data_IF_805380437189
#
_entry.id   IF_805380437189
#
_cell.length_a   1.000
_cell.length_b   1.000
_cell.length_c   1.000
_cell.angle_alpha   90.00
_cell.angle_beta   90.00
_cell.angle_gamma   90.00
#
_symmetry.space_group_name_H-M   'P 1'
#
loop_
_entity.id
_entity.type
_entity.pdbx_description
1 polymer ?
#
# COMPACT_ATOMS: atom_id res chain seq x y z
N UNK A 1 -0.61 14.89 -6.53
CA UNK A 1 0.78 15.40 -6.19
C UNK A 1 0.55 16.67 -5.96
N UNK A 2 -0.09 17.18 -4.54
CA UNK A 2 -0.01 18.78 -4.05
C UNK A 2 1.16 18.41 -3.31
N UNK A 3 2.30 19.80 -3.43
CA UNK A 3 3.91 19.59 -3.24
C UNK A 3 4.22 21.25 -2.90
N UNK A 4 3.76 21.69 -1.98
CA UNK A 4 3.50 23.16 -1.62
C UNK A 4 5.25 23.48 -1.01
N UNK A 5 5.80 22.42 -0.18
CA UNK A 5 7.23 22.87 0.08
C UNK A 5 8.79 22.68 -0.81
N UNK A 6 8.08 22.00 -2.21
CA UNK A 6 8.81 21.85 -3.22
C UNK A 6 9.96 20.58 -3.06
N UNK A 7 9.49 19.53 -2.54
CA UNK A 7 10.53 18.36 -2.27
C UNK A 7 10.45 17.31 -3.13
N UNK A 8 9.48 17.40 -4.18
CA UNK A 8 8.66 16.75 -5.02
C UNK A 8 8.14 15.43 -4.24
N UNK A 9 7.50 15.50 -2.98
CA UNK A 9 6.85 14.68 -2.66
C UNK A 9 5.61 14.79 -2.17
N UNK A 10 4.40 14.08 -2.32
CA UNK A 10 2.86 14.71 -2.16
C UNK A 10 2.73 14.95 -0.78
N UNK A 11 2.39 16.47 -0.33
CA UNK A 11 2.40 16.57 1.11
C UNK A 11 1.21 15.88 1.76
N UNK A 12 0.46 15.66 1.17
CA UNK A 12 -0.79 14.40 1.65
C UNK A 12 -0.02 13.19 2.13
N UNK A 13 1.01 12.78 1.75
CA UNK A 13 1.53 12.09 2.54
C UNK A 13 2.66 12.32 3.68
N UNK A 14 2.84 13.12 4.27
CA UNK A 14 3.84 13.76 5.40
C UNK A 14 3.47 14.79 5.84
N UNK A 15 2.03 15.71 5.21
CA UNK A 15 1.97 16.76 6.39
C UNK A 15 0.11 16.90 6.80
N UNK A 16 -0.12 16.24 7.59
CA UNK A 16 -1.22 17.47 8.59
C UNK A 16 -0.99 17.96 10.18
N UNK A 17 0.02 18.62 9.81
CA UNK A 17 0.50 19.04 11.48
C UNK A 17 -0.85 19.81 12.21
N UNK A 18 -1.29 19.56 12.53
CA UNK A 18 -1.87 20.31 13.72
C UNK A 18 -1.31 20.47 14.91
N UNK A 19 -1.67 21.80 15.23
CA UNK A 19 -0.40 22.49 16.53
C UNK A 19 -0.87 21.03 17.66
N UNK A 20 -0.49 20.30 17.91
CA UNK A 20 -1.04 19.69 18.73
C UNK A 20 0.03 17.72 18.66
N UNK A 21 0.01 17.21 17.95
CA UNK A 21 0.26 15.86 18.05
C UNK A 21 1.82 15.75 17.61
N UNK A 22 2.65 15.96 18.82
CA UNK A 22 4.35 15.75 18.74
C UNK A 22 4.57 14.26 19.54
N UNK A 23 3.77 13.43 19.61
CA UNK A 23 4.01 11.78 20.09
C UNK A 23 4.60 10.60 18.80
N UNK A 24 5.75 10.19 19.84
CA UNK A 24 6.44 9.48 19.25
C UNK A 24 5.76 8.28 18.56
N UNK A 25 4.51 7.61 18.80
CA UNK A 25 3.79 6.85 18.59
C UNK A 25 3.17 6.97 17.15
N UNK A 26 2.43 8.29 16.97
CA UNK A 26 1.89 8.98 15.90
C UNK A 26 2.94 8.99 14.85
N UNK A 27 4.30 9.69 14.96
CA UNK A 27 5.19 9.36 14.07
C UNK A 27 5.82 8.22 13.60
N UNK A 28 6.11 7.23 14.80
CA UNK A 28 6.40 6.15 14.20
C UNK A 28 5.81 5.43 13.20
N UNK A 29 4.42 5.43 13.81
CA UNK A 29 2.81 5.18 12.47
C UNK A 29 3.08 5.37 11.32
N UNK A 30 3.65 7.14 10.95
CA UNK A 30 3.32 7.72 9.87
C UNK A 30 4.32 7.20 9.04
N UNK A 31 5.59 6.98 9.63
CA UNK A 31 6.97 6.51 9.04
C UNK A 31 7.18 4.97 8.51
N UNK A 32 6.24 4.33 9.80
CA UNK A 32 5.95 2.96 9.21
C UNK A 32 4.94 2.99 8.19
N UNK A 33 3.85 3.83 7.34
CA UNK A 33 3.31 3.98 6.51
C UNK A 33 3.62 4.14 5.35
N UNK A 34 4.73 4.67 5.16
CA UNK A 34 5.50 4.95 4.08
C UNK A 34 5.62 4.09 2.78
N UNK A 35 4.81 3.74 1.89
CA UNK A 35 4.64 2.54 0.96
C UNK A 35 5.34 3.32 -0.18
N UNK A 36 6.72 2.76 -0.20
CA UNK A 36 7.25 2.79 -1.36
C UNK A 36 6.75 3.18 -3.05
N UNK A 37 5.89 2.11 -3.11
CA UNK A 37 4.86 2.18 -4.72
C UNK A 37 4.13 3.48 -4.41
N UNK A 38 3.72 4.44 -3.49
CA UNK A 38 3.48 5.56 -3.66
C UNK A 38 3.97 6.94 -3.84
N UNK A 39 5.33 6.36 -3.61
CA UNK A 39 6.77 7.03 -3.52
C UNK A 39 6.59 8.03 -5.20
N UNK A 40 7.15 9.20 -5.64
CA UNK A 40 7.48 9.41 -6.63
C UNK A 40 8.65 8.86 -7.30
N UNK A 41 8.97 8.86 -8.45
CA UNK A 41 10.17 8.40 -9.36
C UNK A 41 11.56 8.76 -8.76
N UNK A 42 11.26 10.55 -8.58
CA UNK A 42 12.77 11.08 -8.55
C UNK A 42 13.16 10.59 -6.86
N UNK A 43 11.99 10.30 -5.95
CA UNK A 43 12.34 10.04 -4.83
C UNK A 43 12.68 8.39 -4.58
N UNK A 44 12.55 7.68 -5.33
CA UNK A 44 12.65 6.54 -5.45
C UNK A 44 14.08 6.05 -6.07
N UNK A 45 14.23 7.16 -7.16
CA UNK A 45 15.70 6.99 -7.47
C UNK A 45 16.74 7.46 -6.34
N UNK A 46 16.70 8.91 -5.96
CA UNK A 46 17.56 8.77 -5.10
C UNK A 46 17.72 7.92 -3.86
N UNK A 47 16.29 7.73 -3.13
CA UNK A 47 16.66 6.27 -2.20
C UNK A 47 17.26 5.01 -2.42
N UNK A 48 17.18 4.52 -4.30
CA UNK A 48 17.93 3.35 -4.68
C UNK A 48 19.16 3.86 -4.75
N UNK A 49 19.78 5.55 -5.16
CA UNK A 49 21.24 5.83 -5.05
C UNK A 49 22.14 5.48 -3.61
N UNK A 50 20.88 6.07 -2.81
CA UNK A 50 21.52 6.20 -1.09
C UNK A 50 21.73 4.89 -0.66
N UNK A 51 20.70 3.83 -0.85
CA UNK A 51 20.95 2.60 -0.53
C UNK A 51 22.07 1.75 -1.26
N UNK A 52 22.68 2.04 -2.26
CA UNK A 52 23.71 1.42 -3.05
C UNK A 52 25.13 1.73 -2.49
N UNK A 53 25.16 3.16 -1.80
CA UNK A 53 26.22 3.67 -1.30
C UNK A 53 26.62 3.48 -0.47
N UNK A 54 25.21 2.58 0.54
CA UNK A 54 25.35 2.48 2.02
C UNK A 54 25.84 0.61 1.88
N UNK A 55 25.47 -0.02 0.93
CA UNK A 55 26.09 -1.16 0.83
C UNK A 55 27.54 -1.32 0.10
N UNK A 56 28.13 -0.20 -0.71
CA UNK A 56 29.38 0.46 -0.64
C UNK A 56 30.52 0.52 0.68
N UNK A 57 29.33 1.34 1.39
CA UNK A 57 29.96 1.77 2.35
C UNK A 57 30.12 0.54 3.33
N UNK A 58 29.47 -0.49 3.90
CA UNK A 58 29.60 -2.15 3.84
C UNK A 58 30.61 -2.66 3.75
N UNK A 59 30.84 -2.67 2.23
CA UNK A 59 31.47 -3.24 1.13
C UNK A 59 33.21 -2.79 2.34
N UNK A 60 33.39 -1.64 2.18
CA UNK A 60 34.20 -0.89 2.38
C UNK A 60 34.95 -1.35 3.98
N UNK A 61 34.05 -1.02 4.85
CA UNK A 61 34.01 -1.59 6.08
C UNK A 61 34.34 -3.26 6.45
N UNK A 62 33.80 -3.83 5.46
CA UNK A 62 34.06 -5.37 5.87
C UNK A 62 35.57 -5.71 5.18
N UNK A 63 35.79 -4.66 3.78
CA UNK A 63 37.42 -4.97 3.88
C UNK A 63 38.54 -4.40 4.77
N UNK A 64 37.69 -3.51 5.31
CA UNK A 64 39.22 -2.59 6.45
C UNK A 64 39.20 -3.45 7.78
N UNK A 65 37.91 -4.65 7.89
CA UNK A 65 38.60 -5.57 9.17
C UNK A 65 38.96 -6.35 8.82
N UNK A 66 38.80 -7.37 7.37
CA UNK A 66 39.98 -8.35 6.43
C UNK A 66 41.64 -7.41 6.67
N UNK A 67 41.66 -6.62 6.80
CA UNK A 67 42.75 -5.76 6.35
C UNK A 67 43.41 -5.88 7.88
N UNK A 68 42.99 -5.35 8.78
CA UNK A 68 43.00 -4.83 10.23
C UNK A 68 43.11 -6.47 10.89
N UNK A 69 42.31 -7.27 10.62
CA UNK A 69 42.59 -9.03 10.99
C UNK A 69 44.00 -9.15 10.05
N UNK A 70 44.27 -8.93 8.90
CA UNK A 70 45.39 -9.78 8.37
C UNK A 70 46.46 -9.16 9.10
N UNK A 71 46.71 -7.72 9.65
CA UNK A 71 47.81 -7.18 10.01
C UNK A 71 47.57 -7.96 11.55
N UNK A 72 46.54 -8.42 12.80
CA UNK A 72 47.09 -8.37 13.68
C UNK A 72 47.42 -10.12 13.99
N UNK A 73 47.02 -10.83 12.89
CA UNK A 73 47.36 -12.19 12.82
C UNK A 73 48.87 -12.49 12.34
N UNK A 74 49.38 -11.36 11.64
CA UNK A 74 51.20 -11.65 11.84
C UNK A 74 51.49 -11.16 12.66
N UNK A 75 51.24 -10.43 13.60
CA UNK A 75 51.65 -9.85 14.95
C UNK A 75 51.26 -11.44 16.17
N UNK A 76 50.76 -12.04 15.66
CA UNK A 76 50.75 -13.35 16.93
C UNK A 76 49.71 -13.50 17.60
N UNK A 77 48.13 -12.66 17.70
CA UNK A 77 47.29 -12.16 18.47
C UNK A 77 45.75 -13.09 17.86
N UNK A 78 46.01 -14.07 17.99
CA UNK A 78 44.93 -15.14 17.66
C UNK A 78 43.17 -15.15 18.92
N UNK A 79 43.08 -13.88 19.25
CA UNK A 79 41.87 -13.24 20.02
C UNK A 79 41.35 -12.55 18.57
N UNK A 80 42.16 -12.22 17.96
CA UNK A 80 41.42 -10.86 16.84
C UNK A 80 40.43 -11.37 16.11
N UNK A 81 40.38 -12.93 15.71
CA UNK A 81 39.57 -13.75 15.05
C UNK A 81 38.40 -13.84 15.55
N UNK A 82 38.45 -14.49 16.90
CA UNK A 82 36.77 -13.83 17.16
C UNK A 82 35.82 -12.69 17.15
N UNK A 83 36.83 -11.74 17.42
CA UNK A 83 36.44 -10.08 17.23
C UNK A 83 35.72 -9.66 15.48
N UNK A 84 37.11 -9.81 14.69
CA UNK A 84 36.46 -10.04 13.36
C UNK A 84 35.04 -10.59 12.74
N UNK A 85 35.18 -11.87 13.52
CA UNK A 85 34.00 -12.46 12.95
C UNK A 85 32.90 -11.80 13.39
N UNK A 86 32.74 -11.77 14.66
CA UNK A 86 31.34 -10.70 14.91
C UNK A 86 30.91 -10.00 14.31
N UNK A 87 32.46 -9.11 13.85
CA UNK A 87 31.87 -7.33 13.39
C UNK A 87 31.80 -7.59 11.59
N UNK A 88 32.31 -8.66 11.10
CA UNK A 88 31.33 -9.23 9.78
C UNK A 88 29.98 -9.95 9.73
N UNK A 89 30.02 -10.37 10.72
CA UNK A 89 28.41 -11.41 10.77
C UNK A 89 27.20 -10.30 11.57
N UNK A 90 28.16 -8.63 11.88
CA UNK A 90 27.40 -7.58 12.20
C UNK A 90 26.96 -7.04 10.45
N UNK A 91 28.06 -6.91 9.76
CA UNK A 91 27.85 -6.08 8.43
C UNK A 91 26.96 -6.84 7.55
N UNK A 92 27.46 -8.43 7.83
CA UNK A 92 26.32 -9.16 6.55
C UNK A 92 25.06 -8.96 6.97
N UNK A 93 24.85 -9.34 8.58
CA UNK A 93 23.08 -8.79 8.41
C UNK A 93 22.61 -7.28 8.03
N UNK A 94 23.55 -6.38 8.38
CA UNK A 94 22.92 -5.04 7.69
C UNK A 94 23.11 -5.33 6.10
N UNK A 95 23.79 -5.86 5.77
CA UNK A 95 23.87 -5.68 4.28
C UNK A 95 22.49 -7.20 3.58
N UNK A 96 22.56 -7.53 3.88
CA UNK A 96 21.12 -8.41 4.21
C UNK A 96 20.07 -7.32 4.26
N UNK A 97 19.65 -6.78 4.97
CA UNK A 97 18.51 -5.46 5.47
C UNK A 97 18.70 -5.03 3.80
N UNK A 98 19.72 -4.18 4.04
CA UNK A 98 19.70 -3.38 2.79
C UNK A 98 19.67 -3.98 1.67
N UNK A 99 19.97 -5.19 1.37
CA UNK A 99 20.07 -5.59 0.00
C UNK A 99 18.18 -6.08 -0.05
N UNK A 100 17.77 -6.85 0.40
CA UNK A 100 16.28 -7.04 0.87
C UNK A 100 15.60 -5.64 0.27
N UNK A 101 15.84 -4.47 1.38
CA UNK A 101 15.12 -3.16 1.17
C UNK A 101 15.38 -2.48 -0.29
N UNK A 102 16.47 -2.98 -0.96
CA UNK A 102 16.79 -2.63 -2.39
C UNK A 102 16.36 -2.81 -3.37
N UNK A 103 16.15 -4.93 -3.26
CA UNK A 103 15.00 -5.14 -3.99
C UNK A 103 13.96 -4.74 -3.88
N UNK A 104 13.03 -4.46 -3.19
CA UNK A 104 12.31 -3.35 -2.71
C UNK A 104 11.91 -2.45 -3.53
N UNK A 105 12.53 -1.54 -3.57
CA UNK A 105 12.64 -0.07 -3.72
C UNK A 105 13.24 -0.30 -5.41
N UNK A 106 13.54 -1.23 -5.73
CA UNK A 106 13.90 -1.07 -7.23
C UNK A 106 13.03 -1.81 -8.34
N UNK A 107 12.13 -2.92 -7.35
CA UNK A 107 10.85 -3.35 -8.10
C UNK A 107 9.85 -2.06 -8.35
N UNK A 108 9.67 -1.60 -6.84
CA UNK A 108 8.23 -0.34 -6.90
C UNK A 108 9.14 0.86 -8.11
N UNK A 109 10.78 1.27 -8.29
CA UNK A 109 10.65 1.98 -9.23
C UNK A 109 10.19 1.40 -10.65
N UNK A 110 10.71 0.19 -10.75
CA UNK A 110 10.16 0.01 -12.16
C UNK A 110 9.21 0.11 -12.49
N UNK A 111 8.18 -0.53 -11.40
CA UNK A 111 6.49 -0.49 -11.74
C UNK A 111 5.91 0.86 -11.68
N UNK A 112 6.61 1.65 -11.04
CA UNK A 112 6.15 3.10 -11.34
C UNK A 112 6.20 3.69 -13.12
N UNK A 113 7.69 3.48 -13.26
CA UNK A 113 8.18 4.12 -14.35
C UNK A 113 7.72 2.93 -15.31
N UNK A 114 6.96 2.08 -15.88
CA UNK A 114 5.89 1.18 -15.97
C UNK A 114 4.86 1.99 -16.31
N UNK A 115 4.03 1.99 -15.41
CA UNK A 115 3.07 3.05 -15.11
C UNK A 115 2.80 3.99 -15.75
N UNK A 116 3.75 5.05 -15.41
CA UNK A 116 3.96 6.28 -16.36
C UNK A 116 4.00 6.36 -17.46
N UNK A 117 4.51 5.30 -18.39
CA UNK A 117 4.98 5.05 -19.44
C UNK A 117 3.48 4.86 -20.36
N UNK A 118 3.25 3.87 -19.63
CA UNK A 118 1.66 3.56 -20.14
C UNK A 118 0.54 4.47 -19.87
N UNK A 119 0.87 4.92 -19.12
CA UNK A 119 -0.22 6.31 -18.95
C UNK A 119 -0.19 7.07 -19.86
N UNK A 120 1.47 7.43 -20.19
CA UNK A 120 1.41 8.30 -21.42
C UNK A 120 1.55 7.95 -22.49
N UNK A 121 1.21 6.75 -23.13
CA UNK A 121 1.10 5.72 -24.35
C UNK A 121 -0.65 6.10 -24.61
N UNK A 122 -1.18 5.50 -23.39
CA UNK A 122 -2.51 5.52 -23.55
C UNK A 122 -3.08 7.12 -23.07
N UNK A 123 -2.86 7.81 -23.01
CA UNK A 123 -2.99 9.38 -22.68
C UNK A 123 -3.61 9.72 -21.66
N UNK A 124 -4.35 8.61 -21.00
CA UNK A 124 -4.49 9.05 -19.54
C UNK A 124 -4.71 7.50 -18.70
N UNK A 125 -4.77 7.81 -17.10
CA UNK A 125 -4.94 6.98 -16.16
C UNK A 125 -5.91 6.07 -16.38
N UNK A 126 -6.92 6.66 -16.52
CA UNK A 126 -8.67 6.22 -16.49
C UNK A 126 -7.97 4.62 -17.64
N UNK A 127 -7.61 4.84 -18.95
CA UNK A 127 -7.62 3.93 -19.85
C UNK A 127 -6.62 3.05 -19.50
N UNK A 128 -5.30 3.52 -18.34
CA UNK A 128 -4.46 2.23 -17.92
C UNK A 128 -5.33 1.50 -16.90
N UNK A 129 -5.75 1.78 -16.21
CA UNK A 129 -6.83 1.28 -15.36
C UNK A 129 -7.68 0.51 -16.11
N UNK A 130 -8.31 1.09 -16.79
CA UNK A 130 -9.44 0.23 -17.74
C UNK A 130 -8.95 -1.03 -18.18
N UNK A 131 -7.58 -1.13 -18.41
CA UNK A 131 -6.93 -2.34 -18.85
C UNK A 131 -6.69 -3.24 -17.97
N UNK A 132 -6.44 -2.72 -17.04
CA UNK A 132 -6.03 -3.23 -16.08
C UNK A 132 -7.47 -4.17 -15.26
N UNK A 133 -8.61 -3.06 -15.12
CA UNK A 133 -9.32 -4.10 -14.75
C UNK A 133 -10.14 -4.87 -16.19
N UNK A 134 -9.58 -4.73 -17.10
CA UNK A 134 -10.48 -5.83 -18.34
C UNK A 134 -9.68 -6.95 -18.04
N UNK A 135 -8.51 -7.02 -17.73
CA UNK A 135 -7.12 -7.66 -17.89
C UNK A 135 -8.17 -8.92 -16.19
N UNK A 136 -7.92 -8.25 -15.56
CA UNK A 136 -8.49 -9.04 -13.94
C UNK A 136 -9.85 -9.31 -14.06
N UNK A 137 -10.72 -8.83 -15.11
CA UNK A 137 -12.31 -9.39 -15.60
C UNK A 137 -11.96 -10.60 -16.51
N UNK A 138 -11.33 -10.67 -17.45
CA UNK A 138 -10.75 -11.68 -18.40
C UNK A 138 -10.40 -12.74 -17.44
N UNK A 139 -9.63 -12.56 -16.51
CA UNK A 139 -8.94 -13.76 -16.00
C UNK A 139 -9.83 -14.56 -15.19
N UNK A 140 -10.77 -13.95 -14.67
CA UNK A 140 -11.70 -14.42 -13.57
C UNK A 140 -12.85 -15.26 -14.82
N UNK A 141 -13.09 -14.70 -15.83
CA UNK A 141 -14.05 -15.18 -16.99
C UNK A 141 -13.28 -16.60 -17.29
N UNK A 142 -12.11 -16.75 -17.71
CA UNK A 142 -11.81 -17.39 -18.21
C UNK A 142 -11.19 -18.91 -17.18
N UNK A 143 -11.13 -18.21 -15.80
CA UNK A 143 -10.90 -19.73 -14.68
C UNK A 143 -12.75 -20.05 -14.36
N UNK A 144 -13.42 -19.17 -14.65
CA UNK A 144 -14.92 -19.81 -14.38
C UNK A 144 -15.21 -20.59 -15.84
N UNK A 145 -14.56 -20.56 -17.21
CA UNK A 145 -14.44 -21.43 -18.53
C UNK A 145 -14.06 -22.72 -18.03
N UNK A 146 -12.99 -22.34 -17.55
CA UNK A 146 -12.24 -23.75 -17.10
C UNK A 146 -12.96 -24.58 -15.81
N UNK A 147 -13.16 -23.96 -14.85
CA UNK A 147 -14.39 -24.51 -13.93
C UNK A 147 -15.01 -25.51 -14.63
N UNK A 148 -16.31 -24.68 -15.24
CA UNK A 148 -17.15 -25.26 -16.41
C UNK A 148 -16.61 -26.53 -17.29
N UNK A 149 -15.71 -26.51 -17.56
CA UNK A 149 -15.37 -27.27 -18.88
C UNK A 149 -15.09 -28.71 -17.89
N UNK A 150 -14.32 -28.59 -16.44
CA UNK A 150 -13.90 -29.69 -15.64
C UNK A 150 -14.83 -29.98 -15.06
N UNK A 151 -15.86 -29.60 -14.32
CA UNK A 151 -17.37 -30.22 -13.78
C UNK A 151 -18.26 -30.85 -14.85
N UNK A 152 -18.25 -29.92 -15.56
CA UNK A 152 -19.82 -30.59 -16.90
C UNK A 152 -19.32 -30.50 -17.82
N UNK A 153 -18.27 -30.69 -18.78
CA UNK A 153 -18.07 -31.42 -19.84
C UNK A 153 -17.03 -32.37 -19.71
N UNK A 154 -16.79 -33.08 -18.55
CA UNK A 154 -16.08 -34.08 -18.69
C UNK A 154 -16.51 -35.42 -19.17
N UNK A 155 -17.78 -35.57 -19.95
CA UNK A 155 -17.88 -36.55 -21.09
C UNK A 155 -17.69 -36.35 -22.43
N UNK A 156 -17.95 -38.08 -23.03
CA UNK A 156 -17.22 -37.71 -24.40
C UNK A 156 -18.23 -37.04 -25.21
N UNK A 157 -19.44 -36.64 -25.01
CA UNK A 157 -20.97 -36.05 -25.66
C UNK A 157 -20.46 -34.75 -25.83
N UNK A 158 -19.75 -34.20 -25.40
CA UNK A 158 -19.40 -32.77 -25.65
C UNK A 158 -18.23 -31.78 -25.87
N UNK A 159 -17.92 -32.20 -27.37
CA UNK A 159 -16.82 -32.37 -27.99
C UNK A 159 -16.47 -31.18 -28.28
N UNK A 160 -18.27 -30.50 -29.45
CA UNK A 160 -18.03 -29.19 -29.93
C UNK A 160 -18.19 -28.61 -29.17
N UNK A 161 -18.67 -28.30 -27.91
CA UNK A 161 -18.94 -27.77 -27.04
C UNK A 161 -17.61 -27.20 -26.20
N UNK A 162 -16.90 -28.27 -25.98
CA UNK A 162 -15.11 -28.26 -25.41
C UNK A 162 -14.15 -27.67 -26.80
N UNK A 163 -14.40 -27.79 -27.63
CA UNK A 163 -13.85 -26.83 -28.98
C UNK A 163 -14.31 -24.91 -28.74
N UNK A 164 -15.45 -24.68 -28.66
CA UNK A 164 -16.19 -23.33 -28.65
C UNK A 164 -15.30 -22.88 -27.59
N UNK A 165 -15.76 -23.21 -26.38
CA UNK A 165 -14.61 -23.06 -24.83
C UNK A 165 -13.03 -22.54 -25.39
N UNK A 166 -12.47 -23.87 -25.97
CA UNK A 166 -10.77 -23.79 -26.62
C UNK A 166 -10.95 -22.68 -27.44
N UNK A 167 -12.17 -21.62 -27.96
CA UNK A 167 -11.81 -20.92 -29.47
C UNK A 167 -11.90 -19.88 -28.70
N UNK A 168 -12.82 -19.58 -27.16
CA UNK A 168 -12.83 -18.67 -26.56
C UNK A 168 -11.97 -18.13 -25.77
N UNK A 169 -10.95 -19.24 -25.18
CA UNK A 169 -10.30 -18.97 -24.27
C UNK A 169 -8.90 -18.57 -25.13
N UNK A 170 -8.73 -19.10 -26.69
CA UNK A 170 -7.25 -18.60 -27.55
C UNK A 170 -7.67 -17.21 -27.61
N UNK A 171 -8.89 -16.92 -28.15
CA UNK A 171 -9.41 -15.32 -27.90
C UNK A 171 -9.04 -14.44 -26.64
N UNK A 172 -9.31 -14.83 -25.75
CA UNK A 172 -8.46 -14.52 -24.63
C UNK A 172 -6.73 -14.15 -23.96
N UNK A 173 -6.37 -15.72 -24.47
CA UNK A 173 -4.93 -15.44 -24.89
C UNK A 173 -4.60 -14.29 -25.04
N UNK A 174 -4.87 -14.57 -26.53
CA UNK A 174 -4.48 -13.76 -28.03
C UNK A 174 -4.13 -11.94 -26.84
N UNK A 175 -5.41 -11.49 -25.87
CA UNK A 175 -5.55 -10.56 -25.17
C UNK A 175 -4.98 -10.62 -24.53
N UNK A 176 -4.47 -11.57 -23.31
CA UNK A 176 -3.15 -11.45 -22.22
C UNK A 176 -2.12 -11.00 -23.24
N UNK A 177 -1.64 -12.38 -24.07
CA UNK A 177 -0.75 -11.95 -24.78
C UNK A 177 -0.18 -10.63 -25.30
N UNK A 178 -1.32 -9.92 -26.08
CA UNK A 178 -1.05 -8.53 -26.40
C UNK A 178 -0.42 -7.59 -25.74
N UNK A 179 -1.22 -7.57 -24.09
CA UNK A 179 -0.67 -6.82 -23.11
C UNK A 179 0.15 -7.02 -22.66
N UNK A 180 0.63 -8.13 -22.39
CA UNK A 180 1.95 -8.47 -21.98
C UNK A 180 2.98 -8.20 -22.69
N UNK A 181 2.84 -8.42 -23.90
CA UNK A 181 3.82 -7.72 -24.98
C UNK A 181 4.17 -5.78 -24.78
N UNK A 182 2.84 -5.49 -25.01
CA UNK A 182 2.63 -4.42 -24.88
C UNK A 182 3.26 -3.73 -23.34
N UNK A 183 3.35 -4.36 -22.26
CA UNK A 183 3.83 -3.73 -20.64
C UNK A 183 5.11 -4.06 -21.25
N UNK A 184 5.67 -5.13 -21.45
CA UNK A 184 7.08 -5.49 -21.91
C UNK A 184 7.72 -4.61 -22.78
N UNK A 185 7.30 -3.59 -23.85
CA UNK A 185 8.02 -2.56 -24.37
C UNK A 185 8.22 -1.81 -23.97
N UNK A 186 7.05 -1.50 -22.97
CA UNK A 186 6.93 0.08 -21.89
C UNK A 186 7.94 -0.26 -20.68
N UNK A 187 8.68 -1.26 -20.34
CA UNK A 187 8.91 -1.80 -19.29
C UNK A 187 10.27 -1.46 -19.71
N UNK A 188 11.26 -0.26 -18.44
CA UNK A 188 12.33 0.33 -18.68
C UNK A 188 13.43 -0.76 -18.63
N UNK A 189 13.74 -2.58 -17.42
CA UNK A 189 14.36 -3.29 -17.01
C UNK A 189 13.46 -4.17 -18.17
N UNK A 190 13.92 -5.05 -19.50
CA UNK A 190 13.24 -6.12 -19.85
C UNK A 190 13.60 -7.63 -19.18
N UNK A 191 14.43 -7.71 -18.61
CA UNK A 191 15.05 -8.41 -17.54
C UNK A 191 13.91 -8.97 -16.37
N UNK A 192 13.82 -7.10 -15.41
CA UNK A 192 13.46 -7.24 -14.51
C UNK A 192 11.90 -7.19 -14.83
N UNK A 193 11.22 -7.19 -16.27
CA UNK A 193 9.70 -7.80 -16.12
C UNK A 193 9.83 -8.94 -16.38
N UNK A 194 10.60 -10.09 -17.32
CA UNK A 194 10.15 -10.91 -17.62
C UNK A 194 10.43 -12.00 -16.29
N UNK A 195 11.67 -11.23 -15.55
CA UNK A 195 11.64 -12.60 -14.32
C UNK A 195 10.04 -12.12 -13.36
N UNK A 196 9.81 -10.97 -13.26
CA UNK A 196 8.53 -10.60 -12.49
C UNK A 196 7.23 -11.41 -12.68
N UNK A 197 7.07 -11.14 -14.43
CA UNK A 197 6.09 -11.36 -14.61
C UNK A 197 6.28 -12.81 -15.69
N UNK A 198 6.89 -13.69 -15.39
CA UNK A 198 7.16 -14.87 -16.07
C UNK A 198 5.73 -15.83 -16.20
N UNK A 199 5.18 -15.82 -14.73
CA UNK A 199 3.26 -16.55 -14.68
C UNK A 199 2.54 -15.87 -15.35
N UNK A 200 2.86 -14.33 -16.14
CA UNK A 200 2.07 -14.06 -16.77
C UNK A 200 2.26 -14.38 -18.50
N UNK A 201 3.55 -14.63 -18.86
CA UNK A 201 3.95 -14.73 -20.03
C UNK A 201 3.70 -16.57 -20.21
N UNK A 202 3.79 -17.57 -19.29
CA UNK A 202 3.20 -19.35 -19.20
C UNK A 202 1.86 -19.16 -19.33
N UNK A 203 1.11 -18.54 -18.49
CA UNK A 203 -0.58 -18.48 -18.17
C UNK A 203 -0.94 -18.10 -19.62
N UNK A 204 -0.68 -16.75 -20.68
CA UNK A 204 -0.92 -16.64 -21.56
C UNK A 204 -1.09 -17.25 -22.71
N UNK A 205 0.08 -18.72 -23.21
CA UNK A 205 -0.18 -19.27 -23.93
C UNK A 205 -0.85 -20.18 -23.89
N UNK A 206 -1.98 -20.46 -24.77
CA UNK A 206 -3.05 -21.07 -24.89
C UNK A 206 -2.24 -23.00 -24.86
N UNK A 207 -3.12 -23.66 -24.46
CA UNK A 207 -2.87 -24.78 -24.75
C UNK A 207 -3.82 -25.64 -25.23
N UNK A 208 -3.60 -26.36 -26.26
CA UNK A 208 -4.63 -26.78 -26.95
C UNK A 208 -5.13 -28.27 -26.48
N UNK A 209 -6.67 -28.30 -26.64
CA UNK A 209 -7.12 -29.57 -25.79
C UNK A 209 -6.91 -30.47 -26.69
N UNK A 210 -5.50 -31.47 -27.06
CA UNK A 210 -5.00 -32.46 -27.68
C UNK A 210 -5.49 -33.77 -27.13
N UNK A 211 -6.83 -33.71 -26.97
CA UNK A 211 -6.87 -35.06 -26.76
C UNK A 211 -7.18 -36.19 -27.86
N UNK A 212 -7.06 -35.22 -28.96
CA UNK A 212 -7.71 -36.15 -30.55
C UNK A 212 -6.49 -36.44 -31.24
N UNK A 213 -5.07 -36.15 -31.13
CA UNK A 213 -3.40 -36.48 -31.63
C UNK A 213 -3.26 -37.61 -30.94
N UNK A 214 -3.49 -38.60 -31.43
CA UNK A 214 -3.59 -40.37 -31.67
C UNK A 214 -2.00 -40.33 -31.62
N UNK A 215 -0.91 -39.50 -30.59
CA UNK A 215 0.77 -40.11 -31.12
C UNK A 215 0.78 -40.44 -29.87
N UNK A 216 1.22 -42.25 -29.50
CA UNK A 216 1.37 -43.29 -28.84
C UNK A 216 2.83 -42.54 -28.27
N UNK A 217 2.63 -43.01 -26.86
CA UNK A 217 3.86 -42.87 -25.88
C UNK A 217 3.87 -41.43 -25.09
N UNK A 218 2.73 -40.04 -25.79
CA UNK A 218 3.66 -38.87 -25.13
C UNK A 218 2.63 -38.84 -23.70
N UNK A 219 1.38 -39.43 -23.79
CA UNK A 219 0.45 -39.39 -22.42
C UNK A 219 1.04 -38.59 -21.06
N UNK A 220 1.97 -38.99 -20.48
CA UNK A 220 2.99 -38.33 -19.39
C UNK A 220 3.00 -36.71 -19.89
N UNK A 221 3.31 -36.10 -20.72
CA UNK A 221 3.55 -34.78 -21.04
C UNK A 221 2.19 -34.35 -20.83
N UNK A 222 1.49 -34.54 -21.52
CA UNK A 222 0.09 -34.27 -21.96
C UNK A 222 -1.10 -34.03 -20.42
N UNK A 223 -0.54 -35.04 -19.70
CA UNK A 223 -1.01 -34.59 -17.97
C UNK A 223 -0.26 -33.37 -17.44
N UNK A 224 1.35 -33.07 -17.65
CA UNK A 224 1.70 -31.61 -17.25
C UNK A 224 0.99 -30.54 -17.74
N UNK A 225 1.11 -30.61 -19.07
CA UNK A 225 0.03 -29.18 -20.02
C UNK A 225 -1.30 -28.82 -19.47
N UNK A 226 -2.38 -30.10 -19.13
CA UNK A 226 -3.56 -30.14 -18.04
C UNK A 226 -3.36 -29.51 -16.87
N UNK A 227 -1.70 -29.39 -16.21
CA UNK A 227 -1.63 -28.68 -15.00
C UNK A 227 -1.21 -27.06 -15.40
N UNK A 228 -0.83 -26.60 -16.52
CA UNK A 228 -0.04 -25.59 -16.88
C UNK A 228 -1.84 -24.70 -16.78
N UNK A 229 -2.88 -25.56 -16.74
CA UNK A 229 -4.08 -24.57 -17.41
C UNK A 229 -4.50 -24.47 -16.04
N UNK A 230 -4.10 -25.23 -14.77
CA UNK A 230 -4.64 -24.76 -13.09
C UNK A 230 -3.66 -23.68 -12.80
N UNK A 231 -2.28 -23.45 -13.50
CA UNK A 231 -1.54 -22.47 -13.37
C UNK A 231 -2.08 -21.20 -13.67
N UNK A 232 -2.89 -21.31 -14.55
CA UNK A 232 -3.91 -19.38 -14.40
C UNK A 232 -4.41 -19.33 -13.20
N UNK A 233 -4.98 -20.16 -12.43
CA UNK A 233 -5.45 -19.56 -11.05
C UNK A 233 -4.00 -19.03 -10.39
N UNK A 234 -2.90 -19.36 -10.19
CA UNK A 234 -2.13 -18.66 -9.87
C UNK A 234 -1.50 -17.41 -10.41
N UNK A 235 -2.15 -16.78 -11.70
CA UNK A 235 -2.00 -15.46 -11.80
C UNK A 235 -2.60 -14.65 -11.07
N UNK A 236 -4.25 -15.29 -10.89
CA UNK A 236 -4.62 -14.23 -9.36
C UNK A 236 -4.14 -14.10 -8.61
N UNK A 237 -3.67 -15.69 -7.61
CA UNK A 237 -2.87 -15.57 -6.90
C UNK A 237 -1.67 -15.00 -6.58
N UNK A 238 -0.61 -14.32 -7.69
CA UNK A 238 0.24 -13.99 -7.70
C UNK A 238 0.36 -12.21 -7.91
N UNK A 239 -1.21 -11.91 -8.43
CA UNK A 239 -1.59 -10.69 -8.29
C UNK A 239 -1.97 -10.10 -6.83
N UNK A 240 -3.24 -11.01 -6.26
CA UNK A 240 -3.06 -11.06 -5.31
C UNK A 240 -2.51 -10.74 -3.87
N UNK A 241 -1.47 -11.70 -4.32
CA UNK A 241 -0.17 -11.87 -3.72
C UNK A 241 1.38 -10.61 -3.57
N UNK A 242 1.44 -9.75 -4.72
CA UNK A 242 1.65 -8.41 -5.12
C UNK A 242 0.79 -7.71 -4.38
N UNK A 243 -0.11 -7.67 -4.41
CA UNK A 243 -1.11 -6.82 -4.14
C UNK A 243 -1.51 -6.91 -2.25
N UNK A 244 -0.85 -7.64 -1.44
CA UNK A 244 -1.07 -8.02 -0.62
C UNK A 244 -0.04 -8.15 0.47
N UNK A 245 1.08 -6.95 0.14
CA UNK A 245 1.70 -5.99 0.87
C UNK A 245 1.06 -5.45 2.34
N UNK A 246 -0.30 -5.04 2.29
CA UNK A 246 -0.88 -5.01 3.95
C UNK A 246 -1.18 -6.21 4.47
N UNK A 247 -1.04 -7.61 4.12
CA UNK A 247 -0.74 -8.64 4.62
C UNK A 247 0.66 -8.64 5.48
N UNK A 248 1.60 -8.40 5.07
CA UNK A 248 2.78 -8.23 5.72
C UNK A 248 3.20 -7.33 6.67
N UNK A 249 2.06 -6.29 6.41
CA UNK A 249 2.08 -5.02 7.74
C UNK A 249 1.27 -5.81 8.58
N UNK A 250 0.15 -6.27 8.44
CA UNK A 250 -0.51 -7.18 9.47
C UNK A 250 -0.04 -8.44 10.26
N UNK A 251 0.50 -9.00 9.74
CA UNK A 251 1.95 -9.94 10.06
C UNK A 251 2.98 -9.23 10.98
N UNK A 252 3.33 -8.39 10.16
CA UNK A 252 4.12 -7.36 11.02
C UNK A 252 3.97 -6.28 12.65
N UNK A 253 2.43 -6.88 13.22
CA UNK A 253 1.86 -5.77 14.01
C UNK A 253 2.20 -6.85 15.15
N UNK A 254 3.42 -6.71 16.13
CA UNK A 254 3.73 -7.54 17.64
C UNK A 254 2.64 -7.79 17.88
N UNK A 255 1.36 -7.31 17.64
CA UNK A 255 0.38 -8.34 18.50
C UNK A 255 0.04 -9.50 17.72
N UNK A 256 0.27 -8.87 16.22
CA UNK A 256 -0.31 -10.55 15.33
C UNK A 256 1.29 -11.65 15.34
N UNK A 257 2.36 -11.25 15.41
CA UNK A 257 3.29 -12.05 15.59
C UNK A 257 3.38 -12.59 16.98
N UNK A 258 3.10 -12.11 18.33
CA UNK A 258 2.88 -12.53 19.22
C UNK A 258 1.79 -14.05 19.24
N UNK A 259 0.24 -13.75 18.72
CA UNK A 259 -0.56 -14.35 18.31
C UNK A 259 -0.25 -15.79 18.00
N UNK A 260 0.46 -15.29 16.70
CA UNK A 260 1.03 -16.28 15.90
C UNK A 260 1.69 -17.41 16.33
N UNK A 261 3.16 -16.91 17.15
CA UNK A 261 3.67 -18.07 17.74
C UNK A 261 3.12 -19.05 19.09
N UNK A 262 2.17 -17.97 19.55
CA UNK A 262 1.24 -18.56 20.49
C UNK A 262 0.09 -19.60 20.08
N UNK A 263 -0.20 -19.62 19.37
CA UNK A 263 -1.08 -20.55 18.37
C UNK A 263 -0.45 -21.36 17.71
N UNK A 264 1.01 -21.49 17.04
CA UNK A 264 1.78 -22.69 16.89
C UNK A 264 2.05 -23.40 18.43
N UNK A 265 2.16 -23.03 19.19
CA UNK A 265 2.70 -23.27 20.90
C UNK A 265 1.60 -24.33 20.86
N UNK A 266 0.46 -23.38 21.29
CA UNK A 266 -0.82 -24.43 21.28
C UNK A 266 -1.33 -25.20 20.81
N UNK A 267 -0.69 -25.39 19.11
CA UNK A 267 -1.72 -26.30 18.26
C UNK A 267 -0.33 -27.75 18.65
N UNK A 268 0.77 -27.25 18.68
CA UNK A 268 1.68 -28.47 19.39
C UNK A 268 1.59 -29.04 20.23
N UNK A 269 1.22 -28.34 21.92
CA UNK A 269 0.89 -28.87 22.85
C UNK A 269 -0.64 -29.92 22.58
N UNK A 270 -1.05 -29.33 22.03
CA UNK A 270 -2.87 -29.72 21.76
C UNK A 270 -2.56 -30.99 21.08
N UNK A 271 -1.88 -31.17 20.13
CA UNK A 271 -1.32 -32.42 19.18
C UNK A 271 -0.61 -33.42 20.03
N UNK A 272 0.14 -32.98 20.80
CA UNK A 272 1.03 -34.06 22.00
C UNK A 272 0.12 -34.55 23.25
N UNK A 273 -0.93 -33.67 23.46
CA UNK A 273 -1.63 -33.82 24.64
C UNK A 273 -2.73 -34.68 23.81
N UNK A 274 -3.47 -34.95 22.95
CA UNK A 274 -4.70 -35.97 22.01
C UNK A 274 -3.68 -36.91 22.07
N UNK A 275 -2.67 -37.07 21.31
CA UNK A 275 -1.71 -38.26 21.06
C UNK A 275 -1.51 -39.22 22.01
N UNK A 276 -1.31 -38.62 23.45
CA UNK A 276 -1.30 -39.59 24.59
C UNK A 276 -2.51 -39.64 25.40
N UNK A 277 -3.03 -38.44 25.32
CA UNK A 277 -4.86 -39.17 25.91
C UNK A 277 -5.34 -40.25 25.34
N UNK A 278 -5.80 -39.89 23.67
CA UNK A 278 -6.40 -40.93 23.29
C UNK A 278 -5.86 -41.74 21.65
N UNK A 279 -4.42 -40.99 21.36
CA UNK A 279 -3.67 -41.80 20.01
C UNK A 279 -4.04 -43.44 20.36
N UNK A 280 -3.57 -44.17 21.35
CA UNK A 280 -3.75 -45.47 21.93
C UNK A 280 -5.59 -46.21 21.44
N UNK A 281 -6.36 -45.30 21.49
CA UNK A 281 -7.61 -45.76 21.39
C UNK A 281 -8.15 -45.57 20.49
N UNK A 282 -7.68 -44.61 19.38
CA UNK A 282 -8.43 -44.26 18.30
C UNK A 282 -7.50 -44.75 17.08
N UNK A 283 -7.74 -45.16 15.68
CA UNK A 283 -6.84 -45.50 14.57
C UNK A 283 -6.92 -43.56 13.74
N UNK A 284 -7.37 -42.95 14.06
CA UNK A 284 -7.37 -41.39 13.37
C UNK A 284 -6.46 -40.39 14.23
N UNK A 285 -5.78 -40.97 15.34
CA UNK A 285 -4.85 -40.09 15.99
C UNK A 285 -3.90 -41.11 16.43
N UNK A 286 -3.63 -42.07 15.43
CA UNK A 286 -2.48 -43.02 15.66
C UNK A 286 -0.80 -42.59 15.84
N UNK A 287 -0.82 -41.44 15.46
CA UNK A 287 0.46 -40.79 14.42
C UNK A 287 0.86 -39.20 15.04
N UNK A 288 1.58 -38.62 15.24
CA UNK A 288 1.56 -37.90 15.65
C UNK A 288 1.33 -36.40 14.58
N UNK A 289 1.61 -37.15 13.20
CA UNK A 289 0.81 -36.23 12.06
C UNK A 289 -0.28 -36.01 12.50
N UNK A 290 -1.13 -36.86 12.49
CA UNK A 290 -2.84 -37.09 12.21
C UNK A 290 -2.96 -35.88 13.69
N UNK A 291 -2.26 -35.90 14.63
CA UNK A 291 -2.66 -35.24 16.02
C UNK A 291 -2.61 -33.98 15.40
N UNK A 292 -1.55 -33.17 14.83
CA UNK A 292 -1.16 -32.36 14.44
C UNK A 292 -2.42 -31.58 13.27
N UNK A 293 -2.42 -32.53 12.09
CA UNK A 293 -3.56 -32.20 11.74
C UNK A 293 -4.99 -32.13 12.40
N UNK A 294 -5.41 -32.89 13.50
CA UNK A 294 -6.76 -32.72 14.47
C UNK A 294 -6.25 -31.23 14.87
N UNK A 295 -5.20 -30.66 15.57
CA UNK A 295 -5.23 -29.43 16.35
C UNK A 295 -5.31 -28.42 15.50
N UNK A 296 -4.49 -28.26 14.09
CA UNK A 296 -4.72 -27.57 12.67
C UNK A 296 -6.33 -27.36 12.94
N UNK A 297 -7.01 -28.27 11.79
CA UNK A 297 -8.17 -28.08 11.83
C UNK A 297 -9.40 -27.75 12.74
N UNK A 298 -9.07 -28.27 14.13
CA UNK A 298 -9.75 -27.66 15.13
C UNK A 298 -9.37 -25.98 16.00
N UNK A 299 -7.66 -25.57 15.90
CA UNK A 299 -7.76 -23.87 15.75
C UNK A 299 -8.41 -23.35 14.89
N UNK A 300 -8.37 -23.41 13.25
CA UNK A 300 -8.94 -23.02 12.13
C UNK A 300 -10.62 -23.16 12.14
N UNK A 301 -11.40 -23.59 13.31
CA UNK A 301 -12.99 -24.17 13.34
C UNK A 301 -13.16 -24.73 11.75
N UNK A 302 -12.59 -25.46 11.24
CA UNK A 302 -12.96 -25.80 10.26
C UNK A 302 -13.80 -27.71 10.49
N UNK A 303 -13.38 -27.94 11.81
CA UNK A 303 -14.62 -28.99 12.07
C UNK A 303 -15.03 -30.11 11.29
N UNK A 304 -14.03 -30.99 10.53
CA UNK A 304 -14.75 -32.19 10.19
C UNK A 304 -14.79 -33.10 10.97
N UNK A 305 -16.25 -33.72 10.72
CA UNK A 305 -16.95 -34.73 11.80
C UNK A 305 -16.20 -35.88 11.41
N UNK A 306 -15.48 -36.22 10.20
CA UNK A 306 -14.78 -37.33 9.98
C UNK A 306 -13.08 -37.29 10.69
N UNK A 307 -12.53 -36.35 11.11
CA UNK A 307 -11.28 -36.51 11.34
C UNK A 307 -11.07 -36.91 12.86
N UNK A 308 -11.69 -36.90 13.71
CA UNK A 308 -11.55 -37.27 15.11
C UNK A 308 -12.71 -36.53 16.02
N UNK A 309 -13.17 -36.93 17.08
CA UNK A 309 -13.96 -35.87 18.02
C UNK A 309 -13.93 -36.91 19.26
N UNK A 310 -12.56 -36.18 20.57
CA UNK A 310 -12.34 -36.45 21.24
C UNK A 310 -13.65 -36.59 22.21
N UNK A 311 -13.33 -38.62 22.84
CA UNK A 311 -13.96 -38.75 24.09
C UNK A 311 -13.93 -38.93 25.37
N UNK A 312 -12.61 -38.73 25.79
CA UNK A 312 -12.45 -38.42 27.38
C UNK A 312 -12.63 -36.30 27.55
N UNK A 313 -12.68 -36.64 29.10
CA UNK A 313 -13.42 -35.56 29.07
C UNK A 313 -11.95 -34.33 28.84
N UNK A 314 -11.06 -34.90 29.07
CA UNK A 314 -9.68 -33.86 29.16
C UNK A 314 -9.22 -33.46 27.60
N UNK A 315 -9.81 -34.77 26.61
CA UNK A 315 -9.78 -34.18 25.24
C UNK A 315 -11.10 -33.50 24.45
N UNK A 316 -11.93 -33.70 25.68
CA UNK A 316 -13.06 -32.25 25.20
C UNK A 316 -12.81 -31.05 25.76
N UNK A 317 -12.09 -30.93 27.21
CA UNK A 317 -11.42 -29.70 27.64
C UNK A 317 -10.28 -28.95 26.67
N UNK A 318 -9.76 -29.97 26.01
CA UNK A 318 -8.59 -29.49 25.23
C UNK A 318 -9.35 -28.69 23.71
N UNK A 319 -10.81 -29.04 23.31
CA UNK A 319 -10.75 -28.80 21.87
C UNK A 319 -11.50 -27.67 22.39
N UNK A 320 -12.81 -27.22 23.24
CA UNK A 320 -12.54 -26.05 23.61
C UNK A 320 -11.75 -24.98 23.74
N UNK A 321 -10.38 -25.43 23.90
CA UNK A 321 -9.03 -24.30 24.17
C UNK A 321 -9.10 -23.96 23.16
N UNK A 322 -8.73 -25.03 22.39
CA UNK A 322 -8.09 -25.01 20.78
C UNK A 322 -8.94 -24.04 19.88
N UNK A 323 -10.89 -24.26 20.07
CA UNK A 323 -11.59 -23.36 19.41
C UNK A 323 -11.88 -21.80 19.87
N UNK A 324 -11.46 -21.66 21.14
CA UNK A 324 -11.31 -20.66 21.72
C UNK A 324 -10.10 -19.77 21.45
N UNK A 325 -9.02 -20.17 20.83
CA UNK A 325 -7.64 -19.68 20.62
C UNK A 325 -7.83 -19.55 19.35
N UNK A 326 -8.54 -20.56 18.51
CA UNK A 326 -9.02 -20.28 17.01
C UNK A 326 -9.69 -18.64 16.71
N UNK A 327 -10.60 -18.53 17.53
CA UNK A 327 -11.55 -17.43 17.61
C UNK A 327 -10.99 -15.95 17.65
N UNK A 328 -9.49 -16.32 18.84
CA UNK A 328 -8.52 -15.10 19.58
C UNK A 328 -8.24 -14.50 17.94
N UNK A 329 -7.15 -15.25 17.48
CA UNK A 329 -6.40 -15.37 16.54
C UNK A 329 -7.61 -14.51 15.43
N UNK A 330 -8.53 -15.41 15.19
CA UNK A 330 -9.46 -14.21 13.88
C UNK A 330 -10.07 -13.23 14.25
N UNK A 331 -10.38 -13.12 15.51
CA UNK A 331 -10.82 -11.19 16.23
C UNK A 331 -9.33 -10.56 16.22
N UNK A 332 -8.12 -11.16 16.51
CA UNK A 332 -7.03 -10.12 16.67
C UNK A 332 -6.67 -9.85 15.60
N UNK A 333 -6.98 -10.54 14.19
CA UNK A 333 -7.01 -10.47 12.70
C UNK A 333 -7.12 -9.08 12.16
N UNK A 334 -8.96 -9.69 12.47
CA UNK A 334 -9.71 -8.30 11.89
C UNK A 334 -9.36 -7.03 12.49
N UNK A 335 -9.15 -7.38 13.98
CA UNK A 335 -8.86 -5.75 14.39
C UNK A 335 -7.69 -5.25 13.90
N UNK A 336 -6.51 -5.99 13.74
CA UNK A 336 -5.19 -6.01 13.15
C UNK A 336 -5.32 -4.89 12.10
N UNK A 337 -6.88 -5.72 10.72
CA UNK A 337 -6.68 -5.00 9.60
C UNK A 337 -7.58 -3.72 9.78
N UNK A 338 -8.61 -4.15 10.49
CA UNK A 338 -9.61 -2.53 10.91
C UNK A 338 -8.62 -1.46 11.35
N UNK A 339 -8.00 -1.86 12.16
CA UNK A 339 -6.74 -0.26 12.90
C UNK A 339 -5.83 0.03 11.82
N UNK A 340 -5.47 -1.12 10.77
CA UNK A 340 -5.01 -0.25 9.73
C UNK A 340 -5.42 0.23 8.86
N UNK A 341 -6.64 0.00 8.55
CA UNK A 341 -7.96 0.58 7.44
C UNK A 341 -9.12 2.02 7.91
N UNK A 342 -8.69 1.86 9.37
CA UNK A 342 -10.27 2.63 10.04
C UNK A 342 -8.64 4.11 10.37
N UNK A 343 -7.65 3.67 10.00
CA UNK A 343 -6.82 4.79 10.13
C UNK A 343 -7.12 5.82 8.88
N UNK A 344 -6.90 5.12 7.92
CA UNK A 344 -7.20 5.76 6.87
C UNK A 344 -8.92 6.19 6.72
N UNK A 345 -9.85 6.09 7.36
CA UNK A 345 -11.03 6.87 7.60
C UNK A 345 -11.29 7.71 8.56
N UNK A 346 -10.38 7.67 9.49
CA UNK A 346 -10.78 8.47 10.72
C UNK A 346 -10.11 10.05 10.52
N UNK A 347 -8.77 9.52 9.84
CA UNK A 347 -8.49 11.02 9.25
C UNK A 347 -8.38 11.70 8.16
N UNK A 348 -9.80 11.37 7.41
CA UNK A 348 -10.66 11.99 6.56
C UNK A 348 -11.66 12.90 7.15
N UNK A 349 -12.18 12.07 8.02
CA UNK A 349 -13.20 12.47 8.67
C UNK A 349 -12.71 13.95 9.57
N UNK A 350 -11.72 13.60 10.45
CA UNK A 350 -10.83 14.55 10.98
C UNK A 350 -10.24 16.28 10.23
N UNK A 351 -9.78 15.80 8.88
CA UNK A 351 -9.31 16.43 8.07
C UNK A 351 -10.36 17.32 7.60
N UNK A 352 -11.64 16.66 7.47
CA UNK A 352 -12.99 17.06 6.91
C UNK A 352 -13.14 18.41 7.89
N UNK A 353 -13.39 17.92 9.34
CA UNK A 353 -13.98 18.73 10.23
C UNK A 353 -12.91 20.43 10.73
N UNK A 354 -11.60 19.51 10.22
CA UNK A 354 -11.03 20.90 10.53
C UNK A 354 -10.64 21.70 9.40
N UNK A 355 -10.86 21.35 8.27
CA UNK A 355 -10.97 22.12 7.37
C UNK A 355 -11.77 22.96 6.88
N UNK A 356 -13.41 22.62 7.56
CA UNK A 356 -14.26 23.10 8.33
C UNK A 356 -14.21 24.25 9.35
N UNK A 357 -13.59 24.44 10.26
CA UNK A 357 -13.46 24.94 11.64
C UNK A 357 -12.66 25.77 10.75
N UNK A 358 -11.85 25.74 10.22
CA UNK A 358 -10.77 26.52 9.38
C UNK A 358 -11.89 27.79 8.34
N UNK A 359 -12.65 27.03 7.82
CA UNK A 359 -13.82 27.55 6.77
C UNK A 359 -14.40 28.53 7.83
N UNK A 360 -15.00 28.42 8.84
CA UNK A 360 -15.49 29.20 9.33
C UNK A 360 -14.97 30.24 10.33
N UNK A 361 -13.73 30.28 10.69
CA UNK A 361 -12.62 31.27 11.26
C UNK A 361 -12.72 31.84 10.07
N UNK A 362 -11.79 31.65 8.74
CA UNK A 362 -11.83 32.94 7.97
C UNK A 362 -13.49 33.60 7.66
N UNK A 363 -13.91 32.83 7.65
CA UNK A 363 -15.26 33.85 7.42
C UNK A 363 -15.63 34.56 8.70
N UNK A 364 -15.55 34.01 9.72
CA UNK A 364 -15.66 35.10 11.13
C UNK A 364 -14.65 36.85 11.35
N UNK A 365 -13.57 36.16 10.80
CA UNK A 365 -12.31 36.66 10.33
C UNK A 365 -12.31 37.63 9.19
N UNK A 366 -12.95 37.54 8.14
CA UNK A 366 -13.06 38.25 7.29
C UNK A 366 -14.89 39.06 7.22
N UNK A 367 -15.41 38.81 8.16
CA UNK A 367 -16.89 39.69 8.73
C UNK A 367 -16.51 40.43 9.74
N UNK A 368 -15.42 40.42 10.37
CA UNK A 368 -15.20 41.20 11.38
C UNK A 368 -13.95 42.45 10.82
N UNK A 369 -13.31 41.75 9.84
CA UNK A 369 -12.50 42.90 9.11
C UNK A 369 -13.46 43.98 8.41
N UNK A 370 -14.59 43.18 7.51
CA UNK A 370 -15.47 43.50 6.91
C UNK A 370 -16.65 45.17 7.24
N UNK A 371 -16.55 44.21 9.16
CA UNK A 371 -17.18 45.69 9.78
C UNK A 371 -15.98 46.89 10.15
N UNK A 372 -14.85 46.57 10.75
CA UNK A 372 -13.62 47.56 11.13
C UNK A 372 -14.11 48.29 9.87
N UNK A 373 -13.63 48.10 8.41
CA UNK A 373 -13.44 48.43 7.28
C UNK A 373 -15.08 49.95 7.14
N UNK A 374 -15.95 48.95 7.56
CA UNK A 374 -17.20 49.79 7.68
C UNK A 374 -17.26 51.07 8.44
N UNK A 375 -16.82 50.76 9.82
CA UNK A 375 -16.40 51.89 10.58
C UNK A 375 -15.64 52.82 10.02
N UNK A 376 -14.29 52.65 9.79
CA UNK A 376 -13.47 53.39 9.65
C UNK A 376 -14.31 54.30 8.31
N UNK A 377 -14.89 53.99 7.22
CA UNK A 377 -15.09 54.68 6.27
C UNK A 377 -16.33 55.23 6.55
N UNK A 378 -17.32 55.81 7.69
CA UNK A 378 -17.78 55.77 8.73
C UNK A 378 -17.29 57.10 8.99
N UNK A 379 -15.98 56.98 9.49
CA UNK A 379 -15.46 57.77 10.86
C UNK A 379 -14.42 59.38 9.56
N UNK A 380 -14.07 58.90 8.54
CA UNK A 380 -13.87 59.45 8.18
C UNK A 380 -14.76 59.89 6.74
N UNK A 381 -15.63 59.66 6.48
CA UNK A 381 -16.78 60.55 6.13
C UNK A 381 -17.24 62.05 7.50
N UNK A 382 -17.42 61.37 8.62
CA UNK A 382 -17.50 62.35 9.64
C UNK A 382 -16.92 63.28 9.59
N UNK A 383 -15.45 63.21 9.66
CA UNK A 383 -13.98 64.02 9.34
C UNK A 383 -14.00 64.88 8.14
N UNK A 384 -14.50 64.35 7.08
CA UNK A 384 -14.39 65.02 5.92
C UNK A 384 -15.77 66.04 5.81
N UNK A 385 -16.54 65.68 6.08
CA UNK A 385 -17.79 66.63 6.57
C UNK A 385 -17.53 67.93 7.23
N UNK A 386 -17.25 67.38 8.29
CA UNK A 386 -16.61 68.43 9.31
C UNK A 386 -15.85 69.62 8.93
N UNK A 387 -14.95 68.80 8.08
CA UNK A 387 -13.71 69.84 7.04
C UNK A 387 -14.33 70.60 6.05
N UNK A 388 -15.17 70.06 5.01
CA UNK A 388 -16.46 70.59 3.95
C UNK A 388 -17.09 71.84 4.87
N UNK A 389 -17.46 71.37 5.79
CA UNK A 389 -18.37 72.64 7.14
C UNK A 389 -18.08 73.69 7.01
N UNK A 390 -16.66 73.53 7.74
CA UNK A 390 -15.80 74.57 8.03
C UNK A 390 -15.12 75.19 6.50
N UNK A 391 -14.88 74.92 5.71
CA UNK A 391 -14.26 75.47 4.35
C UNK A 391 -15.51 76.23 3.96
N UNK A 392 -16.49 75.90 3.86
CA UNK A 392 -18.19 76.36 3.43
C UNK A 392 -18.26 77.66 4.49
N UNK A 393 -18.18 77.24 5.45
CA UNK A 393 -18.10 78.43 6.70
C UNK A 393 -17.13 80.06 6.14
N UNK A 394 -15.79 79.67 5.58
CA UNK A 394 -14.82 80.20 5.75
C UNK A 394 -15.54 81.22 4.14
N UNK A 395 -15.64 80.62 3.29
CA UNK A 395 -15.92 81.06 2.22
C UNK A 395 -16.83 81.87 1.85
N UNK A 396 -18.26 81.66 3.08
CA UNK A 396 -19.45 82.75 3.34
C UNK A 396 -18.68 83.68 3.53
N UNK A 397 -17.98 83.26 4.99
CA UNK A 397 -17.42 84.53 5.04
C UNK A 397 -16.67 85.39 4.71
N UNK A 398 -15.95 85.30 3.77
CA UNK A 398 -15.13 85.78 3.05
C UNK A 398 -16.05 86.48 1.89
N UNK A 399 -17.10 85.83 0.94
CA UNK A 399 -18.05 86.69 0.13
C UNK A 399 -18.81 88.02 1.07
N UNK A 400 -19.11 87.56 2.67
CA UNK A 400 -19.58 88.95 3.04
C UNK A 400 -18.83 90.16 3.18
N UNK A 401 -17.27 89.79 3.71
CA UNK A 401 -16.33 90.58 4.09
C UNK A 401 -16.48 91.59 2.31
N UNK A 402 -16.35 90.24 0.91
CA UNK A 402 -16.08 91.05 0.10
C UNK A 402 -16.92 92.12 -0.33
N UNK A 403 -18.07 91.56 -0.62
CA UNK A 403 -19.28 92.16 -0.66
C UNK A 403 -19.25 93.71 0.14
N UNK A 404 -19.33 93.37 1.57
CA UNK A 404 -18.70 94.51 2.40
C UNK A 404 -17.62 95.78 1.84
N UNK A 405 -16.87 95.22 1.39
CA UNK A 405 -15.87 96.08 0.40
C UNK A 405 -16.08 96.48 -0.58
N UNK A 406 -17.19 95.98 -1.36
CA UNK A 406 -17.51 96.66 -2.56
C UNK A 406 -18.45 97.73 -2.37
N UNK A 407 -19.49 97.22 -1.05
CA UNK A 407 -20.45 98.63 -0.66
C UNK A 407 -19.39 99.68 -0.24
N UNK A 408 -18.68 99.56 0.54
CA UNK A 408 -17.88 100.82 1.21
C UNK A 408 -17.10 101.68 -0.08
N UNK A 409 -16.77 100.82 -1.10
CA UNK A 409 -15.90 101.55 -2.40
C UNK A 409 -17.11 102.56 -2.99
N UNK A 410 -18.18 101.46 -3.48
CA UNK A 410 -19.00 102.24 -4.22
C UNK A 410 -19.72 103.37 -3.27
N UNK A 411 -19.91 103.77 -1.81
CA UNK A 411 -20.19 104.84 -0.88
C UNK A 411 -18.95 105.80 -1.54
N UNK A 412 -17.57 105.22 -1.19
CA UNK A 412 -16.21 106.07 -1.74
C UNK A 412 -16.60 106.86 -3.23
N UNK A 413 -17.12 106.01 -4.09
CA UNK A 413 -16.71 106.75 -5.67
C UNK A 413 -18.30 107.62 -5.73
N UNK A 414 -19.33 106.93 -4.97
CA UNK A 414 -20.52 108.45 -5.09
C UNK A 414 -20.54 109.38 -4.43
N UNK A 415 -19.33 109.80 -3.63
CA UNK A 415 -19.17 110.45 -2.70
C UNK A 415 -17.94 111.69 -3.66
N UNK A 416 -17.59 111.31 -4.71
CA UNK A 416 -16.56 112.44 -5.69
C UNK A 416 -17.44 112.53 -6.57
#
# INVERSE_FOLDING_TARGET
MVDVDGDDLDDRLVDQVGPGESDFRNIAERVDNIRLVKLPIPALERIHSDSQKDMDNLTEKAKKIEEELHSRLLEGDASSIEDAHKEIAQCRREAEEISDYNNLIYDALQEAKLKQRLVGFLGSERRANLLEITVLTLIVFVLGLITWELFYLSGEEHAEMRLNIFYIDVGCCVVFLSEFFLRYQFADDKRWYLRTHWVDFITSIPIPAVSELRYGRSIRLLRVLRFLRVMRAFRILFFFWRGMDHLSAVVNVKLMKKSLKGICVIMILGAVIIQIGEGEKSSSIGSFAESIWWSFTTVVTGGFADIYNPTTTGGRFLTVLLIISGMIIVGVFTATLTSLYVEEGTEELQMMQKNLDESFTNLANSHEQGARERQQGIEEREVLDKKLSKGMKKIFSNQQKLSNKIEELEKKINSK
#
